data_IF_963269053428
#
_entry.id   IF_963269053428
#
_cell.length_a   1.000
_cell.length_b   1.000
_cell.length_c   1.000
_cell.angle_alpha   90.00
_cell.angle_beta   90.00
_cell.angle_gamma   90.00
#
_symmetry.space_group_name_H-M   'P 1'
#
loop_
_entity.id
_entity.type
_entity.pdbx_description
1 polymer ?
#
# COMPACT_ATOMS: atom_id res chain seq x y z
N UNK A 1 32.66 -15.99 -14.24
CA UNK A 1 32.41 -14.44 -14.16
C UNK A 1 32.86 -14.05 -12.73
N UNK A 2 33.76 -13.17 -12.15
CA UNK A 2 34.21 -12.71 -10.82
C UNK A 2 32.77 -12.21 -10.48
N UNK A 3 32.59 -12.75 -8.31
CA UNK A 3 31.91 -12.70 -7.57
C UNK A 3 30.78 -11.28 -7.63
N UNK A 4 29.82 -11.16 -7.00
CA UNK A 4 29.64 -9.80 -6.50
C UNK A 4 30.37 -9.25 -5.60
N UNK A 5 30.70 -8.04 -5.74
CA UNK A 5 30.95 -6.79 -4.32
C UNK A 5 30.08 -7.48 -3.38
N UNK A 6 30.93 -7.34 -2.58
CA UNK A 6 30.32 -7.89 -1.00
C UNK A 6 28.85 -6.85 -0.43
N UNK A 7 29.54 -5.80 -0.60
CA UNK A 7 28.98 -4.52 -0.44
C UNK A 7 27.74 -4.27 -1.28
N UNK A 8 27.75 -4.16 -2.50
CA UNK A 8 26.82 -4.26 -3.60
C UNK A 8 25.62 -5.57 -3.00
N UNK A 9 26.06 -7.01 -2.83
CA UNK A 9 25.04 -8.15 -2.21
C UNK A 9 24.34 -7.78 -0.78
N UNK A 10 25.29 -7.03 -0.15
CA UNK A 10 23.90 -6.60 1.49
C UNK A 10 23.00 -5.70 0.82
N UNK A 11 23.56 -4.70 -0.04
CA UNK A 11 22.35 -3.65 -0.15
C UNK A 11 21.40 -4.66 -1.27
N UNK A 12 21.36 -5.26 -1.95
CA UNK A 12 20.63 -6.08 -2.64
C UNK A 12 19.34 -6.51 -1.69
N UNK A 13 20.33 -7.56 -0.86
CA UNK A 13 19.72 -8.46 0.15
C UNK A 13 18.36 -7.25 1.14
N UNK A 14 19.19 -6.42 1.61
CA UNK A 14 18.42 -4.98 2.16
C UNK A 14 17.49 -4.52 1.61
N UNK A 15 17.82 -4.15 0.18
CA UNK A 15 16.38 -3.45 -0.99
C UNK A 15 15.51 -4.90 -0.58
N UNK A 16 15.72 -6.53 -0.92
CA UNK A 16 14.68 -7.34 -1.31
C UNK A 16 13.65 -7.64 0.03
N UNK A 17 14.25 -7.75 0.74
CA UNK A 17 13.67 -7.58 2.30
C UNK A 17 12.76 -6.52 2.78
N UNK A 18 12.89 -5.34 2.53
CA UNK A 18 12.40 -3.84 2.65
C UNK A 18 11.11 -4.43 1.33
N UNK A 19 11.16 -4.57 0.18
CA UNK A 19 10.32 -4.59 -0.63
C UNK A 19 9.39 -5.49 -0.87
N UNK A 20 10.06 -6.83 -0.49
CA UNK A 20 9.39 -8.20 -1.24
C UNK A 20 8.76 -8.83 0.29
N UNK A 21 7.62 -8.22 0.67
CA UNK A 21 6.82 -8.19 1.47
C UNK A 21 5.21 -8.15 1.32
N UNK A 22 4.19 -9.11 1.38
CA UNK A 22 3.05 -9.46 1.74
C UNK A 22 2.14 -8.07 1.74
N UNK A 23 1.64 -7.61 0.46
CA UNK A 23 0.39 -6.61 0.44
C UNK A 23 -0.93 -7.00 0.44
N UNK A 24 -1.69 -6.17 0.85
CA UNK A 24 -2.85 -6.66 0.72
C UNK A 24 -3.74 -5.51 -0.83
N UNK A 25 -3.32 -4.37 -1.22
CA UNK A 25 -3.59 -4.07 -2.03
C UNK A 25 -2.25 -2.78 -2.80
N UNK A 26 -2.90 -2.11 -3.00
CA UNK A 26 -1.59 -0.74 -3.82
C UNK A 26 -1.80 0.08 -2.27
N UNK A 27 -0.45 0.31 -2.05
CA UNK A 27 0.14 0.95 -0.61
C UNK A 27 -0.44 1.93 -0.21
N UNK A 28 -0.90 2.97 -1.86
CA UNK A 28 -1.10 4.11 -1.40
C UNK A 28 -2.63 4.66 -0.64
N UNK A 29 -3.69 3.37 -1.19
CA UNK A 29 -4.79 3.56 -0.20
C UNK A 29 -4.58 2.94 1.48
N UNK A 30 -3.81 2.76 1.52
CA UNK A 30 -3.65 1.37 2.62
C UNK A 30 -2.57 2.64 3.75
N UNK A 31 -2.10 3.15 3.13
CA UNK A 31 -1.28 4.47 4.35
C UNK A 31 -2.19 5.17 4.64
N UNK A 32 -3.60 5.60 3.79
CA UNK A 32 -4.56 6.77 4.28
C UNK A 32 -5.19 5.81 5.71
N UNK A 33 -5.64 4.80 5.24
CA UNK A 33 -6.29 3.48 6.28
C UNK A 33 -5.40 3.39 7.69
N UNK A 34 -4.33 3.46 7.54
CA UNK A 34 -3.22 3.60 8.36
C UNK A 34 -3.19 4.42 9.84
N UNK A 35 -3.21 5.82 8.59
CA UNK A 35 -3.20 6.94 9.24
C UNK A 35 -4.81 6.96 10.05
N UNK A 36 -5.92 7.07 9.45
CA UNK A 36 -7.46 6.78 10.58
C UNK A 36 -7.37 5.79 11.27
N UNK A 37 -7.24 4.81 11.12
CA UNK A 37 -6.72 3.69 11.99
C UNK A 37 -6.04 4.45 13.41
N UNK A 38 -4.90 4.86 13.43
CA UNK A 38 -3.95 5.56 14.12
C UNK A 38 -4.63 6.26 14.72
N UNK A 39 -5.53 7.46 13.89
CA UNK A 39 -5.92 8.52 14.69
C UNK A 39 -6.77 7.95 15.63
N UNK A 40 -7.98 6.78 15.47
CA UNK A 40 -8.91 6.78 15.94
C UNK A 40 -8.34 5.76 17.58
N UNK A 41 -7.08 5.15 17.44
CA UNK A 41 -6.70 4.86 19.55
C UNK A 41 -6.53 6.19 20.29
N UNK A 42 -6.37 7.29 19.58
CA UNK A 42 -6.40 8.34 20.28
C UNK A 42 -7.67 9.39 20.72
N UNK A 43 -8.55 8.52 20.25
CA UNK A 43 -10.15 9.15 20.39
C UNK A 43 -10.62 8.51 21.09
N UNK A 44 -11.67 9.20 22.00
CA UNK A 44 -12.67 8.26 22.70
C UNK A 44 -13.69 7.77 21.94
N UNK A 45 -14.15 6.70 22.23
CA UNK A 45 -15.61 5.65 21.27
C UNK A 45 -16.38 6.69 21.12
N UNK A 46 -16.20 8.14 20.70
CA UNK A 46 -17.58 8.28 20.43
C UNK A 46 -17.77 8.64 18.53
N UNK A 47 -19.19 8.91 18.16
CA UNK A 47 -19.14 8.73 16.33
C UNK A 47 -18.49 10.06 15.87
N UNK A 48 -17.57 9.51 15.16
CA UNK A 48 -17.29 10.46 14.17
C UNK A 48 -17.48 11.55 13.48
N UNK A 49 -17.72 12.72 13.80
CA UNK A 49 -18.10 13.78 13.48
C UNK A 49 -17.61 13.95 11.99
N UNK A 50 -16.43 14.37 11.60
CA UNK A 50 -15.78 14.26 9.88
C UNK A 50 -14.47 13.54 10.24
N UNK A 51 -14.32 13.39 8.92
CA UNK A 51 -12.66 12.81 8.61
C UNK A 51 -12.11 13.78 7.65
N UNK A 52 -11.05 14.49 7.55
CA UNK A 52 -10.18 15.16 6.44
C UNK A 52 -9.19 14.77 6.06
N UNK A 53 -9.18 14.02 5.06
CA UNK A 53 -7.37 13.97 4.27
C UNK A 53 -6.81 14.83 3.47
N UNK A 54 -5.99 14.76 3.44
CA UNK A 54 -4.63 15.80 2.65
C UNK A 54 -3.68 14.60 2.21
N UNK A 55 -3.61 14.66 1.46
CA UNK A 55 -2.35 13.53 0.56
C UNK A 55 -1.73 14.19 -0.75
N UNK A 56 -0.42 13.77 -0.64
CA UNK A 56 0.16 14.23 -2.09
C UNK A 56 -0.42 14.38 -3.28
N UNK A 57 0.11 15.04 -4.38
CA UNK A 57 -0.56 15.02 -5.97
C UNK A 57 -0.36 13.18 -6.40
N UNK A 58 0.65 13.10 -6.10
CA UNK A 58 0.83 11.59 -6.39
C UNK A 58 0.09 10.33 -5.51
N UNK A 59 -0.25 10.47 -4.33
CA UNK A 59 -0.79 9.54 -3.66
C UNK A 59 -2.67 9.70 -3.83
N UNK A 60 -2.86 11.00 -4.49
CA UNK A 60 -4.12 11.49 -4.58
C UNK A 60 -4.75 10.81 -6.43
N UNK A 61 -3.52 11.02 -7.49
CA UNK A 61 -3.97 10.28 -8.19
C UNK A 61 -3.71 8.34 -8.25
N UNK A 62 -2.88 8.06 -7.54
CA UNK A 62 -2.27 6.54 -7.98
C UNK A 62 -3.68 5.77 -6.23
N UNK A 63 -4.43 6.45 -5.56
CA UNK A 63 -5.25 5.95 -4.31
C UNK A 63 -6.66 6.07 -5.43
N UNK A 64 -7.55 7.18 -6.12
CA UNK A 64 -8.42 7.49 -6.52
C UNK A 64 -9.21 6.32 -6.97
N UNK A 65 -8.47 5.69 -8.04
CA UNK A 65 -10.00 4.68 -8.61
C UNK A 65 -8.92 2.99 -7.90
N UNK A 66 -8.18 3.10 -7.23
CA UNK A 66 -8.02 1.80 -6.60
C UNK A 66 -8.48 1.30 -5.19
N UNK A 67 -9.00 0.39 -5.53
CA UNK A 67 -9.83 -0.38 -4.64
C UNK A 67 -9.13 -0.89 -3.27
N UNK A 68 -10.20 -0.28 -2.28
CA UNK A 68 -10.07 -1.29 -0.83
C UNK A 68 -10.30 -2.33 -1.08
N UNK A 69 -9.44 -3.42 -0.72
CA UNK A 69 -9.35 -4.52 -0.18
C UNK A 69 -10.59 -5.04 1.06
N UNK A 70 -11.84 -6.15 0.77
CA UNK A 70 -12.34 -6.77 1.56
C UNK A 70 -13.94 -5.63 1.45
N UNK A 71 -13.85 -4.37 0.77
CA UNK A 71 -14.92 -3.37 1.05
C UNK A 71 -15.66 -3.78 -0.29
N UNK A 72 -14.65 -3.85 -1.35
CA UNK A 72 -15.25 -3.67 -2.63
C UNK A 72 -16.16 -2.79 -3.82
N UNK A 73 -15.28 -1.26 -2.65
CA UNK A 73 -15.00 -0.25 -4.18
C UNK A 73 -13.71 0.32 -3.87
N UNK A 74 -13.71 1.23 -4.69
CA UNK A 74 -12.74 2.11 -4.21
C UNK A 74 -12.50 3.96 -4.15
N UNK A 75 -11.45 3.79 -3.61
CA UNK A 75 -11.22 5.53 -3.65
C UNK A 75 -10.37 5.30 -1.95
N UNK A 76 -10.21 6.94 -1.88
CA UNK A 76 -9.36 7.37 -0.72
C UNK A 76 -10.25 7.51 0.77
N UNK A 77 -11.66 7.74 0.47
CA UNK A 77 -12.58 8.17 1.31
C UNK A 77 -13.37 6.26 2.14
N UNK A 78 -13.46 5.68 1.16
CA UNK A 78 -13.28 4.15 1.57
C UNK A 78 -12.16 3.49 2.15
N UNK A 79 -11.05 3.86 1.67
CA UNK A 79 -10.05 4.18 2.28
C UNK A 79 -9.81 3.84 4.45
N UNK A 80 -9.85 5.40 3.87
CA UNK A 80 -9.82 6.31 5.35
C UNK A 80 -11.31 5.82 6.05
N UNK A 81 -12.71 5.07 5.40
CA UNK A 81 -13.58 5.02 6.45
C UNK A 81 -13.33 3.49 6.83
N UNK A 82 -12.39 2.65 6.29
CA UNK A 82 -12.24 1.26 6.35
C UNK A 82 -11.17 0.98 7.71
N UNK A 83 -10.17 1.65 7.54
CA UNK A 83 -9.00 1.93 8.68
C UNK A 83 -9.74 2.69 10.31
N UNK A 84 -10.33 3.79 9.67
CA UNK A 84 -11.54 4.24 10.90
C UNK A 84 -12.30 3.11 11.90
N UNK A 85 -13.04 2.68 11.10
CA UNK A 85 -13.77 1.88 11.40
C UNK A 85 -13.29 0.23 12.34
N UNK A 86 -12.35 -0.53 11.27
CA UNK A 86 -11.57 -1.62 11.31
C UNK A 86 -10.49 -1.66 11.29
N UNK A 87 -9.51 -0.96 11.37
CA UNK A 87 -8.19 -1.02 11.03
C UNK A 87 -7.36 -1.81 11.82
N UNK A 88 -6.54 -2.44 12.28
CA UNK A 88 -5.26 -2.43 13.25
C UNK A 88 -4.22 -1.57 12.58
N UNK A 89 -4.03 -0.86 13.79
CA UNK A 89 -2.94 0.28 13.62
C UNK A 89 -1.53 -0.02 13.87
N UNK A 90 -1.22 -0.94 14.19
CA UNK A 90 -0.05 -1.72 14.28
C UNK A 90 0.06 -2.56 13.18
N UNK A 91 -0.59 -3.20 12.56
CA UNK A 91 -0.47 -4.17 11.31
C UNK A 91 0.46 -3.60 10.43
N UNK A 92 0.75 -2.25 10.48
CA UNK A 92 1.53 -1.11 9.35
C UNK A 92 0.88 -1.46 7.84
N UNK A 93 1.72 -1.88 7.01
CA UNK A 93 0.56 -2.39 5.54
C UNK A 93 -0.40 -2.83 5.33
N UNK A 94 -0.78 -3.89 6.67
CA UNK A 94 -1.88 -4.77 6.69
C UNK A 94 -3.20 -4.35 7.76
N UNK A 95 -2.77 -2.68 7.90
CA UNK A 95 -3.81 -2.72 8.72
C UNK A 95 -5.38 -2.70 8.32
N UNK A 96 -5.68 -3.19 7.33
CA UNK A 96 -6.99 -3.26 6.47
C UNK A 96 -7.11 -4.79 5.73
N UNK A 97 -5.90 -5.56 6.27
CA UNK A 97 -6.22 -6.91 5.56
C UNK A 97 -7.61 -7.79 6.39
N UNK A 98 -7.75 -7.63 7.10
CA UNK A 98 -9.50 -8.58 7.68
C UNK A 98 -10.42 -7.65 7.57
N UNK A 99 -11.54 -7.24 6.55
CA UNK A 99 -12.22 -6.40 6.97
C UNK A 99 -13.55 -7.63 7.31
N UNK A 100 -14.50 -7.68 9.08
CA UNK A 100 -15.16 -8.47 8.80
C UNK A 100 -16.49 -7.99 7.55
N UNK A 101 -16.73 -8.88 7.02
CA UNK A 101 -18.12 -8.60 6.43
C UNK A 101 -19.41 -7.90 6.68
N UNK A 102 -19.52 -8.57 8.19
CA UNK A 102 -20.55 -7.48 8.90
C UNK A 102 -20.69 -5.89 8.80
N UNK A 103 -18.95 -5.51 8.75
CA UNK A 103 -18.75 -4.24 8.79
C UNK A 103 -18.66 -3.00 7.48
N UNK A 104 -19.04 -4.02 6.52
CA UNK A 104 -18.61 -3.43 5.01
C UNK A 104 -19.90 -2.51 4.76
N UNK A 105 -21.07 -2.55 5.29
CA UNK A 105 -22.36 -1.79 5.67
C UNK A 105 -21.75 -0.69 5.87
N UNK A 106 -21.39 -0.52 7.07
CA UNK A 106 -21.01 0.79 7.93
C UNK A 106 -19.68 1.48 7.27
N UNK A 107 -18.77 0.77 6.85
CA UNK A 107 -17.58 1.49 6.08
C UNK A 107 -18.24 2.36 4.61
N UNK A 108 -19.14 1.57 4.09
CA UNK A 108 -19.73 2.56 2.54
C UNK A 108 -20.33 3.49 3.07
N UNK A 109 -21.36 3.65 4.25
CA UNK A 109 -22.22 4.25 4.86
C UNK A 109 -21.56 5.83 4.88
N UNK A 110 -20.55 5.53 6.13
CA UNK A 110 -19.26 6.47 6.37
C UNK A 110 -18.78 7.58 5.20
N UNK A 111 -18.74 6.63 4.50
CA UNK A 111 -17.45 7.26 2.86
C UNK A 111 -18.39 7.52 2.46
N UNK A 112 -19.74 7.65 2.41
CA UNK A 112 -21.06 8.17 1.59
C UNK A 112 -21.51 9.30 1.89
N UNK A 113 -21.29 9.40 3.87
CA UNK A 113 -22.38 10.32 4.53
C UNK A 113 -22.05 11.83 4.29
N UNK A 114 -21.08 12.11 3.42
CA UNK A 114 -20.25 13.17 3.46
C UNK A 114 -19.07 14.05 4.77
N UNK A 115 -19.02 12.96 5.65
CA UNK A 115 -18.42 13.12 6.56
C UNK A 115 -16.95 13.32 6.29
N UNK A 116 -16.47 12.85 5.52
CA UNK A 116 -15.10 12.11 4.58
C UNK A 116 -15.01 13.06 3.51
N UNK A 117 -14.03 13.81 3.74
CA UNK A 117 -13.11 15.04 2.55
C UNK A 117 -11.79 14.76 1.96
N UNK A 118 -11.68 14.88 0.92
CA UNK A 118 -10.01 14.23 0.27
C UNK A 118 -10.16 15.61 -0.54
N UNK A 119 -8.54 15.96 0.00
CA UNK A 119 -7.98 17.15 -0.75
C UNK A 119 -6.24 16.83 -0.91
N UNK A 120 -5.87 17.87 -2.10
CA UNK A 120 -4.52 17.51 -2.63
C UNK A 120 -3.94 18.53 -1.29
N UNK A 121 -2.84 18.07 -0.62
CA UNK A 121 -1.99 18.54 -0.13
C UNK A 121 -1.13 19.89 -0.97
N UNK A 122 -0.92 20.93 -0.74
CA UNK A 122 0.19 21.72 -1.23
C UNK A 122 1.76 21.68 -0.32
N UNK A 123 2.39 20.33 -1.30
CA UNK A 123 3.23 19.88 -0.40
C UNK A 123 4.39 18.86 -1.02
N UNK A 124 5.55 18.94 -1.55
CA UNK A 124 6.60 19.08 -2.68
C UNK A 124 7.01 17.48 -2.15
N UNK A 125 6.57 16.58 -1.35
CA UNK A 125 6.53 15.21 -1.01
C UNK A 125 6.28 14.43 -2.19
N UNK A 126 6.69 12.95 -2.70
CA UNK A 126 6.22 12.19 -3.30
C UNK A 126 5.04 11.57 -2.60
N UNK A 127 5.73 11.49 -1.39
CA UNK A 127 4.72 10.47 -0.58
C UNK A 127 4.31 11.36 0.81
N UNK A 128 2.68 11.76 1.00
CA UNK A 128 2.20 12.80 2.03
C UNK A 128 1.10 12.38 2.03
N UNK A 129 0.72 11.82 3.31
CA UNK A 129 -0.69 11.73 3.96
C UNK A 129 -1.07 12.15 5.52
N UNK A 130 -2.04 12.97 5.47
CA UNK A 130 -2.55 13.67 6.80
C UNK A 130 -3.70 13.16 7.00
N UNK A 131 -4.32 12.52 8.17
CA UNK A 131 -5.67 12.26 8.17
C UNK A 131 -5.87 13.04 9.57
N UNK A 132 -6.95 13.66 9.35
CA UNK A 132 -7.70 14.40 10.73
C UNK A 132 -8.83 13.34 11.13
N UNK A 133 -9.16 13.05 12.09
CA UNK A 133 -10.46 12.39 12.87
C UNK A 133 -10.46 13.30 13.74
N UNK A 134 -12.26 13.96 13.85
CA UNK A 134 -13.32 14.84 14.50
C UNK A 134 -14.43 13.98 15.20
N UNK A 135 -14.59 13.58 16.38
CA UNK A 135 -15.64 13.59 17.12
C UNK A 135 -16.45 15.05 17.88
N UNK A 136 -17.02 14.63 18.80
CA UNK A 136 -17.76 16.09 19.33
C UNK A 136 -16.17 16.78 20.14
N UNK A 137 -16.10 15.99 20.75
CA UNK A 137 -15.28 16.52 21.99
C UNK A 137 -14.00 16.58 21.42
N UNK A 138 -13.30 15.71 20.54
CA UNK A 138 -11.47 15.53 20.48
C UNK A 138 -11.55 15.44 18.28
N UNK A 139 -10.16 15.63 18.71
CA UNK A 139 -9.72 16.03 17.35
C UNK A 139 -8.40 15.26 16.87
N UNK A 140 -8.02 14.78 16.80
CA UNK A 140 -6.80 13.94 16.47
C UNK A 140 -6.10 14.24 14.81
N UNK A 141 -4.43 14.60 14.66
CA UNK A 141 -4.19 14.31 13.18
C UNK A 141 -3.03 13.55 13.42
N UNK A 142 -2.73 12.48 12.49
CA UNK A 142 -1.85 11.31 12.19
C UNK A 142 -1.34 11.69 10.79
N UNK A 143 0.03 11.97 10.72
CA UNK A 143 0.58 12.77 9.32
C UNK A 143 1.65 11.45 8.89
N UNK A 144 2.07 11.00 8.03
CA UNK A 144 2.60 10.24 7.04
C UNK A 144 3.62 10.38 5.97
N UNK A 145 4.69 10.48 5.79
CA UNK A 145 5.78 11.09 5.22
C UNK A 145 7.47 10.21 4.38
N UNK A 146 7.69 10.28 4.03
CA UNK A 146 8.71 9.34 3.37
C UNK A 146 8.31 7.91 3.37
N UNK A 147 7.52 7.41 3.53
CA UNK A 147 7.31 5.58 3.50
C UNK A 147 5.65 5.68 4.15
N UNK A 148 5.14 4.31 3.14
CA UNK A 148 3.79 4.54 3.32
C UNK A 148 3.08 4.31 5.06
N UNK A 149 4.24 3.50 5.83
CA UNK A 149 4.04 3.56 7.46
C UNK A 149 4.74 4.61 8.46
N UNK A 150 5.59 4.73 7.43
CA UNK A 150 6.46 6.03 8.51
C UNK A 150 6.02 7.48 8.84
N UNK A 151 4.62 6.82 9.98
CA UNK A 151 4.33 8.18 11.10
C UNK A 151 5.19 9.11 11.33
N UNK A 152 5.35 10.60 11.09
CA UNK A 152 6.00 11.02 11.72
C UNK A 152 5.68 12.09 13.02
N UNK A 153 4.38 12.25 12.92
CA UNK A 153 3.64 13.26 13.65
C UNK A 153 2.48 12.62 13.79
N UNK A 154 1.94 12.82 15.35
CA UNK A 154 0.43 12.47 16.24
C UNK A 154 0.10 13.52 17.10
N UNK A 155 -0.94 14.47 16.22
CA UNK A 155 -1.21 16.04 17.56
C UNK A 155 -2.46 15.34 17.68
N UNK A 156 -3.31 15.94 18.94
CA UNK A 156 -4.57 15.23 19.34
C UNK A 156 -4.72 17.11 20.35
N UNK A 157 -5.87 17.34 19.40
CA UNK A 157 -6.23 19.05 20.53
C UNK A 157 -5.27 19.91 20.42
N UNK A 158 -4.28 20.00 19.56
CA UNK A 158 -3.39 21.21 19.28
C UNK A 158 -1.92 20.83 20.29
N UNK A 159 -2.24 19.43 20.96
CA UNK A 159 -0.70 18.92 21.60
C UNK A 159 -0.12 17.73 20.64
N UNK A 160 0.92 17.63 20.28
CA UNK A 160 1.51 16.78 20.26
C UNK A 160 1.58 15.24 21.17
N UNK A 161 0.98 14.02 20.44
CA UNK A 161 1.26 12.97 21.38
C UNK A 161 2.38 12.25 20.87
N UNK A 162 2.61 12.26 19.64
CA UNK A 162 4.33 11.76 18.63
C UNK A 162 4.41 13.03 17.95
N UNK A 163 6.00 13.14 17.57
CA UNK A 163 6.82 13.85 16.91
C UNK A 163 8.14 13.09 16.64
N UNK A 164 8.47 12.70 15.29
CA UNK A 164 10.02 13.01 15.17
C UNK A 164 10.35 14.10 13.83
N UNK A 165 11.22 13.80 13.39
CA UNK A 165 11.67 14.46 12.34
C UNK A 165 11.25 14.03 11.06
N UNK A 166 10.78 14.85 10.05
CA UNK A 166 10.14 15.01 9.19
C UNK A 166 11.01 15.06 8.33
N UNK A 167 11.13 13.48 7.45
CA UNK A 167 12.00 13.25 6.25
C UNK A 167 11.73 14.06 5.26
N UNK A 168 12.60 14.43 4.91
CA UNK A 168 12.87 15.61 3.50
C UNK A 168 12.03 14.73 2.28
N UNK A 169 11.28 16.15 1.34
CA UNK A 169 10.32 15.73 0.80
C UNK A 169 11.12 14.87 -0.84
N UNK A 170 12.32 15.38 -0.98
CA UNK A 170 13.23 14.17 -1.46
C UNK A 170 14.00 13.46 -0.94
N UNK A 171 13.90 13.03 0.28
CA UNK A 171 15.03 11.73 0.58
C UNK A 171 14.51 10.78 0.49
N UNK A 172 15.82 10.34 -0.66
CA UNK A 172 16.11 9.18 -1.22
C UNK A 172 16.75 8.54 -0.33
N UNK A 173 15.68 7.19 -0.05
CA UNK A 173 16.44 6.19 0.72
C UNK A 173 18.15 6.05 0.40
N UNK A 174 18.90 5.46 1.40
CA UNK A 174 20.31 5.21 0.40
C UNK A 174 19.86 3.43 0.12
N UNK A 175 18.64 3.06 0.37
CA UNK A 175 18.41 1.63 -0.72
C UNK A 175 18.40 2.27 -2.33
N UNK A 176 17.77 3.09 -2.57
CA UNK A 176 16.93 4.08 -3.56
C UNK A 176 17.50 4.71 -4.65
N UNK A 177 18.57 5.17 -3.96
CA UNK A 177 19.96 5.53 -4.29
C UNK A 177 21.02 4.97 -4.76
N UNK A 178 21.28 3.24 -4.00
CA UNK A 178 21.75 2.60 -4.80
C UNK A 178 21.51 1.96 -6.06
N UNK A 179 20.10 1.83 -5.54
CA UNK A 179 19.52 1.25 -7.07
C UNK A 179 19.47 2.13 -8.37
N UNK A 180 19.16 3.53 -7.70
CA UNK A 180 18.84 4.18 -8.68
C UNK A 180 20.85 4.37 -9.51
N UNK A 181 21.85 4.12 -8.94
CA UNK A 181 23.10 4.24 -9.96
C UNK A 181 23.20 2.89 -9.80
N UNK A 182 22.53 1.81 -9.70
CA UNK A 182 22.53 0.24 -10.27
C UNK A 182 22.93 0.32 -11.52
N UNK A 183 23.52 -0.55 -12.54
CA UNK A 183 23.54 -1.05 -13.34
C UNK A 183 22.78 -1.88 -13.74
N UNK A 184 21.95 -2.25 -14.81
CA UNK A 184 21.28 -3.49 -15.40
C UNK A 184 22.18 -4.75 -15.21
N UNK A 185 23.81 -4.68 -15.49
CA UNK A 185 24.48 -5.67 -15.52
C UNK A 185 25.14 -6.30 -14.51
N UNK A 186 24.77 -5.23 -13.25
CA UNK A 186 25.23 -5.71 -12.00
C UNK A 186 24.13 -6.59 -11.41
N UNK A 187 22.53 -5.78 -11.43
CA UNK A 187 21.30 -6.68 -11.19
C UNK A 187 21.80 -8.11 -11.92
N UNK A 188 21.65 -8.23 -13.14
CA UNK A 188 21.60 -9.59 -13.71
C UNK A 188 22.88 -10.40 -13.27
N UNK A 189 23.98 -9.57 -12.98
CA UNK A 189 25.16 -10.60 -12.14
C UNK A 189 24.73 -10.87 -10.53
N UNK A 190 24.12 -10.41 -9.79
CA UNK A 190 23.44 -10.14 -8.65
C UNK A 190 22.34 -11.62 -8.53
N UNK A 191 21.25 -11.50 -9.51
CA UNK A 191 20.66 -12.71 -9.92
C UNK A 191 20.88 -14.04 -10.16
N UNK A 192 21.92 -14.11 -10.91
CA UNK A 192 22.89 -15.16 -11.08
C UNK A 192 23.31 -16.04 -10.49
N UNK A 193 24.11 -15.39 -9.39
CA UNK A 193 25.34 -15.22 -8.65
C UNK A 193 25.00 -15.65 -7.28
N UNK A 194 23.94 -14.97 -6.69
CA UNK A 194 23.73 -14.54 -5.16
C UNK A 194 23.16 -16.38 -4.87
N UNK A 195 23.65 -16.89 -3.66
CA UNK A 195 23.32 -17.63 -3.09
C UNK A 195 21.92 -18.06 -2.82
N UNK A 196 21.30 -19.23 -2.94
CA UNK A 196 20.17 -19.48 -3.25
C UNK A 196 19.40 -19.04 -1.65
N UNK A 197 20.21 -19.66 -0.69
CA UNK A 197 19.87 -19.63 0.56
C UNK A 197 19.22 -18.49 1.13
N UNK A 198 20.31 -17.10 0.80
CA UNK A 198 19.66 -15.69 1.12
C UNK A 198 18.57 -15.44 0.81
N UNK A 199 18.25 -15.64 -0.21
CA UNK A 199 17.04 -15.28 -0.83
C UNK A 199 15.96 -16.16 -1.15
N UNK A 200 15.51 -17.40 -0.43
CA UNK A 200 14.63 -18.10 -0.04
C UNK A 200 13.41 -17.52 0.76
N UNK A 201 13.48 -16.28 1.40
CA UNK A 201 12.57 -16.09 1.87
C UNK A 201 11.24 -15.28 0.65
N UNK A 202 12.26 -14.87 -0.49
CA UNK A 202 11.27 -14.37 -1.62
C UNK A 202 10.77 -15.74 -2.01
N UNK A 203 10.61 -17.26 -1.61
CA UNK A 203 9.39 -17.69 -1.82
C UNK A 203 8.29 -17.45 -1.98
N UNK A 204 8.08 -16.96 -0.33
CA UNK A 204 6.93 -17.03 -0.57
C UNK A 204 6.30 -16.14 -1.63
N UNK A 205 6.65 -15.09 -1.63
CA UNK A 205 6.13 -13.76 -2.75
C UNK A 205 6.33 -14.41 -3.84
N UNK A 206 6.48 -15.17 -4.41
CA UNK A 206 6.31 -16.33 -5.84
C UNK A 206 5.05 -17.51 -5.90
N UNK A 207 5.03 -17.73 -4.49
CA UNK A 207 3.81 -18.73 -4.24
C UNK A 207 2.65 -17.39 -4.40
N UNK A 208 2.50 -16.71 -3.27
CA UNK A 208 1.30 -16.05 -3.48
C UNK A 208 0.93 -15.18 -4.99
N UNK A 209 2.03 -14.50 -5.41
CA UNK A 209 2.03 -13.98 -6.70
C UNK A 209 1.13 -14.66 -7.86
N UNK A 210 2.06 -16.42 -7.89
CA UNK A 210 1.30 -17.74 -8.64
C UNK A 210 0.17 -17.64 -8.49
N UNK A 211 -0.80 -17.75 -6.94
CA UNK A 211 -1.92 -17.95 -6.81
C UNK A 211 -2.96 -16.74 -7.11
N UNK A 212 -2.59 -15.60 -6.85
CA UNK A 212 -3.11 -14.27 -7.39
C UNK A 212 -3.32 -14.62 -9.04
N UNK A 213 -2.58 -14.63 -10.00
CA UNK A 213 -2.36 -14.90 -11.54
C UNK A 213 -3.34 -16.13 -11.54
N UNK A 214 -3.48 -16.78 -10.92
CA UNK A 214 -4.36 -18.65 -11.22
C UNK A 214 -5.67 -17.83 -10.98
N UNK A 215 -5.61 -16.67 -9.69
CA UNK A 215 -7.29 -16.57 -9.62
C UNK A 215 -7.58 -15.56 -10.60
N UNK A 216 -6.51 -14.90 -10.84
CA UNK A 216 -7.12 -13.38 -11.98
C UNK A 216 -7.72 -14.36 -13.04
N UNK A 217 -6.73 -15.58 -13.43
CA UNK A 217 -7.29 -16.12 -14.62
C UNK A 217 -8.95 -16.97 -14.93
N UNK A 218 -9.04 -17.07 -13.34
CA UNK A 218 -10.40 -18.04 -13.10
C UNK A 218 -11.42 -17.42 -12.94
N UNK A 219 -11.39 -15.73 -12.89
CA UNK A 219 -12.09 -15.20 -12.56
C UNK A 219 -11.98 -13.45 -12.98
N UNK A 220 -13.47 -13.15 -12.84
CA UNK A 220 -13.62 -11.28 -13.63
C UNK A 220 -13.27 -11.16 -12.29
N UNK A 221 -12.05 -10.53 -12.26
CA UNK A 221 -11.50 -9.61 -11.02
C UNK A 221 -10.78 -8.02 -11.82
N UNK A 222 -11.03 -6.87 -11.47
CA UNK A 222 -10.65 -5.76 -12.02
C UNK A 222 -11.47 -5.75 -13.15
N UNK A 223 -10.48 -5.43 -14.33
CA UNK A 223 -10.51 -4.80 -16.15
C UNK A 223 -10.97 -6.14 -16.64
N UNK A 224 -10.07 -7.72 -15.84
CA UNK A 224 -10.53 -8.57 -16.32
C UNK A 224 -9.30 -8.78 -17.96
N UNK A 225 -8.92 -8.09 -18.14
CA UNK A 225 -7.43 -7.98 -18.97
C UNK A 225 -6.75 -9.81 -19.23
N UNK A 226 -6.47 -10.15 -17.60
CA UNK A 226 -5.64 -11.39 -17.78
C UNK A 226 -6.66 -12.53 -18.32
N UNK A 227 -8.18 -12.29 -18.01
CA UNK A 227 -9.36 -13.09 -18.34
C UNK A 227 -9.38 -13.08 -19.98
N UNK A 228 -9.14 -12.25 -20.62
CA UNK A 228 -9.92 -11.56 -22.18
C UNK A 228 -8.60 -12.25 -23.10
N UNK A 229 -7.56 -12.37 -22.58
CA UNK A 229 -5.79 -12.87 -23.07
C UNK A 229 -6.27 -14.25 -23.38
N UNK A 230 -6.45 -14.92 -22.06
CA UNK A 230 -6.59 -16.44 -22.22
C UNK A 230 -8.04 -16.96 -23.13
N UNK A 231 -8.39 -16.71 -23.84
CA UNK A 231 -9.28 -16.97 -24.84
C UNK A 231 -8.73 -16.67 -25.96
N UNK A 232 -7.40 -15.62 -26.27
CA UNK A 232 -6.47 -15.85 -27.59
C UNK A 232 -5.29 -16.43 -27.18
N UNK A 233 -4.96 -17.68 -26.46
CA UNK A 233 -3.61 -18.11 -26.03
C UNK A 233 -3.43 -19.33 -27.36
N UNK A 234 -2.38 -18.84 -28.06
CA UNK A 234 -2.18 -20.22 -28.72
C UNK A 234 -0.39 -20.25 -27.94
N UNK A 235 -0.13 -21.23 -27.53
CA UNK A 235 1.10 -21.31 -26.86
C UNK A 235 2.75 -20.78 -26.75
N UNK A 236 2.50 -19.47 -27.08
CA UNK A 236 3.39 -18.03 -27.44
C UNK A 236 4.11 -18.29 -26.08
N UNK A 237 5.55 -18.01 -25.47
CA UNK A 237 6.14 -17.72 -24.22
C UNK A 237 5.92 -16.42 -23.93
N UNK A 238 5.70 -14.97 -24.86
CA UNK A 238 5.67 -13.91 -24.73
C UNK A 238 3.84 -13.54 -24.38
N UNK A 239 3.24 -14.01 -24.94
CA UNK A 239 1.77 -14.14 -24.54
C UNK A 239 1.28 -14.74 -23.18
N UNK A 240 1.97 -16.01 -22.69
CA UNK A 240 2.22 -16.00 -21.75
C UNK A 240 2.50 -15.51 -20.08
N UNK A 241 3.76 -14.83 -20.30
CA UNK A 241 4.52 -13.72 -19.46
C UNK A 241 3.44 -12.68 -19.43
N UNK A 242 2.67 -12.02 -20.36
CA UNK A 242 1.47 -11.12 -20.08
C UNK A 242 0.45 -11.10 -19.78
N UNK A 243 -0.15 -12.62 -20.03
CA UNK A 243 -1.55 -13.23 -19.61
C UNK A 243 -1.03 -13.45 -17.56
N UNK A 244 -0.04 -13.95 -17.47
CA UNK A 244 0.39 -14.45 -15.86
C UNK A 244 0.97 -12.74 -14.90
N UNK A 245 0.82 -11.87 -16.09
CA UNK A 245 1.59 -10.71 -15.24
C UNK A 245 0.56 -9.76 -14.77
N UNK A 246 -0.62 -9.54 -16.33
CA UNK A 246 -1.76 -8.49 -15.90
C UNK A 246 -2.65 -8.71 -15.18
N UNK A 247 -2.85 -9.80 -14.78
CA UNK A 247 -4.10 -10.21 -13.94
C UNK A 247 -3.28 -9.58 -12.05
N UNK A 248 -1.97 -9.80 -11.56
CA UNK A 248 -1.37 -9.35 -10.76
C UNK A 248 -1.55 -7.67 -10.47
N UNK A 249 -1.32 -6.85 -11.67
CA UNK A 249 -1.72 -5.73 -11.93
C UNK A 249 -2.81 -5.32 -11.75
N UNK A 250 -3.94 -6.02 -12.48
CA UNK A 250 -5.45 -5.58 -12.20
C UNK A 250 -6.26 -6.39 -10.70
N UNK A 251 -5.29 -7.20 -9.91
CA UNK A 251 -6.17 -7.72 -9.01
C UNK A 251 -5.98 -6.76 -7.39
N UNK A 252 -6.86 -6.05 -7.23
CA UNK A 252 -6.82 -5.21 -6.27
C UNK A 252 -7.98 -5.14 -5.65
N UNK A 253 -8.82 -6.21 -5.75
CA UNK A 253 -10.68 -6.28 -5.26
C UNK A 253 -11.13 -7.32 -4.76
N UNK A 254 -10.94 -8.63 -5.31
CA UNK A 254 -11.63 -9.45 -5.18
C UNK A 254 -11.37 -10.99 -4.66
N UNK A 255 -9.98 -10.85 -4.77
CA UNK A 255 -9.58 -12.60 -3.92
C UNK A 255 -9.65 -12.58 -2.27
N UNK A 256 -10.45 -11.84 -1.67
CA UNK A 256 -10.98 -11.71 -0.30
C UNK A 256 -12.23 -12.18 -0.62
N UNK A 257 -13.05 -12.95 -0.76
CA UNK A 257 -14.36 -13.68 -0.98
C UNK A 257 -14.19 -14.84 -0.27
#
# INVERSE_FOLDING_TARGET
MPAIDETNEKMFLKALKKGVVPATGCTEPVAVALAAAKAMVYLDHEPIKQIMVKVSPNVMKNALAVMVPGVGEPGLLIAAAAGALTGDSSAGLSVIATIPRQKVPAIKELAHSGKIRAQVASVADDLYVEVMVQTRVDKVTVRIAGGHTNIYEIEKNQDFIFKKTRPATHQVSEINHFLQQTSLATIWKFATTVDLAKIMFMEQAGRLNMALAQAGLQHDYGIAVGNHLKTATTGDLEQKIVAYSAPVAGLTVRCQE
#
